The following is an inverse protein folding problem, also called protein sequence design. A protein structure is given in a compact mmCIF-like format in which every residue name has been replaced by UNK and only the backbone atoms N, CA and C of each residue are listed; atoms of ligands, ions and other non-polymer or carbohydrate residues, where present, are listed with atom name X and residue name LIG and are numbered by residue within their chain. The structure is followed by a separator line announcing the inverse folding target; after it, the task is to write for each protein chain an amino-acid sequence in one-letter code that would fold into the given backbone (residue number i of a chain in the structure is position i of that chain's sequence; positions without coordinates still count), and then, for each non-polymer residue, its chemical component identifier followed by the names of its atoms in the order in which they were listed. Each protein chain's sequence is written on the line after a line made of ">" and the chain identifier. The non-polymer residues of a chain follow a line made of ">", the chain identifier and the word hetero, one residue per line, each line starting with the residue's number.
data_IF_705383870384
#
_entry.id   IF_705383870384
#
_cell.length_a   1.000
_cell.length_b   1.000
_cell.length_c   1.000
_cell.angle_alpha   90.00
_cell.angle_beta   90.00
_cell.angle_gamma   90.00
#
_symmetry.space_group_name_H-M   'P 1'
#
loop_
_entity.id
_entity.type
_entity.pdbx_description
1 polymer ?
#
# COMPACT_ATOMS: atom_id res chain seq x y z
N UNK A 1 -13.02 15.51 12.98
CA UNK A 1 -12.68 14.10 12.92
C UNK A 1 -13.60 13.27 12.67
N UNK A 2 -13.81 11.74 12.68
CA UNK A 2 -15.11 11.00 12.60
C UNK A 2 -14.70 9.90 12.12
N UNK A 3 -14.50 8.82 12.30
CA UNK A 3 -15.15 7.41 11.56
C UNK A 3 -15.61 7.72 10.65
N UNK A 4 -15.67 7.32 9.59
CA UNK A 4 -17.02 7.06 8.25
C UNK A 4 -18.11 5.91 8.66
N UNK A 5 -19.21 6.41 7.93
CA UNK A 5 -20.39 5.08 8.45
C UNK A 5 -21.05 5.28 7.06
N UNK A 6 -22.02 4.06 7.11
CA UNK A 6 -22.22 3.57 5.70
C UNK A 6 -23.35 4.42 4.78
N UNK A 7 -23.79 5.76 5.53
CA UNK A 7 -24.15 6.92 4.69
C UNK A 7 -23.30 7.80 4.39
N UNK A 8 -21.96 7.92 4.64
CA UNK A 8 -21.20 8.54 3.84
C UNK A 8 -20.61 8.00 2.41
N UNK A 9 -20.70 6.82 2.40
CA UNK A 9 -19.97 6.24 1.04
C UNK A 9 -20.24 6.51 -0.18
N UNK A 10 -22.00 7.14 0.07
CA UNK A 10 -21.24 8.02 -1.51
C UNK A 10 -21.02 9.35 -1.85
N UNK A 11 -20.57 10.01 -0.84
CA UNK A 11 -19.77 11.26 -0.45
C UNK A 11 -18.03 10.62 -1.03
N UNK A 12 -18.00 9.63 0.09
CA UNK A 12 -16.27 9.07 -0.31
C UNK A 12 -16.16 8.67 -1.60
N UNK A 13 -16.85 8.46 -2.13
CA UNK A 13 -17.12 7.52 -3.61
C UNK A 13 -16.61 8.89 -4.52
N UNK A 14 -17.40 9.83 -4.33
CA UNK A 14 -17.46 11.20 -5.36
C UNK A 14 -15.90 12.10 -5.01
N UNK A 15 -15.77 11.90 -3.63
CA UNK A 15 -14.13 12.25 -3.21
C UNK A 15 -13.05 11.50 -3.71
N UNK A 16 -13.35 10.37 -3.49
CA UNK A 16 -12.32 9.55 -4.56
C UNK A 16 -12.21 10.09 -6.19
N UNK A 17 -12.98 9.87 -6.47
CA UNK A 17 -12.78 10.30 -8.19
C UNK A 17 -12.48 11.45 -8.36
N UNK A 18 -12.68 12.53 -7.88
CA UNK A 18 -11.71 14.02 -7.96
C UNK A 18 -10.38 13.85 -7.32
N UNK A 19 -9.73 12.79 -6.80
CA UNK A 19 -8.33 13.04 -6.31
C UNK A 19 -8.01 11.47 -7.12
N UNK A 20 -8.79 10.92 -7.80
CA UNK A 20 -7.85 9.67 -8.49
C UNK A 20 -8.66 9.15 -9.47
N UNK A 21 -8.86 10.09 -10.38
CA UNK A 21 -9.55 10.45 -11.93
C UNK A 21 -8.78 8.33 -12.84
N UNK A 22 -8.23 8.46 -12.68
CA UNK A 22 -7.31 7.24 -13.11
C UNK A 22 -7.65 5.62 -13.04
N UNK A 23 -8.69 5.80 -11.43
CA UNK A 23 -9.32 4.88 -10.77
C UNK A 23 -10.67 4.45 -11.46
N UNK A 24 -10.74 3.48 -12.19
CA UNK A 24 -12.30 2.94 -12.40
C UNK A 24 -13.70 2.80 -11.20
N UNK A 25 -14.26 3.19 -11.07
CA UNK A 25 -15.57 2.87 -10.52
C UNK A 25 -15.54 1.71 -10.07
N UNK A 26 -15.26 0.35 -10.35
CA UNK A 26 -14.89 -0.88 -10.35
C UNK A 26 -13.88 -1.13 -8.83
N UNK A 27 -12.70 -0.49 -9.65
CA UNK A 27 -11.56 -0.57 -8.37
C UNK A 27 -11.43 0.11 -7.35
N UNK A 28 -12.33 1.41 -6.95
CA UNK A 28 -12.65 2.01 -5.26
C UNK A 28 -13.55 0.87 -5.33
N UNK A 29 -14.71 0.53 -5.70
CA UNK A 29 -15.92 -0.42 -4.89
C UNK A 29 -15.29 -1.36 -4.38
N UNK A 30 -14.33 -2.38 -4.86
CA UNK A 30 -13.60 -3.71 -4.59
C UNK A 30 -12.59 -2.86 -3.21
N UNK A 31 -12.07 -1.81 -3.39
CA UNK A 31 -11.13 -1.28 -2.20
C UNK A 31 -11.80 -1.13 -1.41
N UNK A 32 -13.04 -0.14 -1.06
CA UNK A 32 -14.06 -0.17 -0.09
C UNK A 32 -14.49 -1.03 0.50
N UNK A 33 -14.74 -2.21 -0.10
CA UNK A 33 -15.26 -3.42 0.09
C UNK A 33 -14.03 -4.81 0.90
N UNK A 34 -12.66 -4.35 0.22
CA UNK A 34 -11.70 -5.02 0.98
C UNK A 34 -10.88 -4.05 2.24
N UNK A 35 -11.32 -2.75 2.45
CA UNK A 35 -10.45 -1.74 3.27
C UNK A 35 -11.76 -1.90 4.65
N UNK A 36 -12.74 -1.93 4.40
CA UNK A 36 -13.69 -1.99 5.65
C UNK A 36 -13.95 -0.11 5.69
N UNK A 37 -15.50 0.30 5.54
CA UNK A 37 -15.11 2.01 5.82
C UNK A 37 -15.25 1.85 7.32
N UNK A 38 -14.82 1.32 8.31
CA UNK A 38 -14.95 1.51 9.57
C UNK A 38 -13.33 1.97 9.99
N UNK A 39 -12.27 1.78 9.11
CA UNK A 39 -10.78 2.33 8.90
C UNK A 39 -11.00 3.57 8.41
N UNK A 40 -11.97 4.07 7.98
CA UNK A 40 -12.25 5.63 7.02
C UNK A 40 -12.27 6.55 8.00
N UNK A 41 -11.53 7.73 7.78
CA UNK A 41 -11.06 8.98 8.22
C UNK A 41 -11.83 9.82 7.72
N UNK A 42 -13.33 10.80 8.32
CA UNK A 42 -13.20 12.02 7.48
C UNK A 42 -13.31 12.88 8.72
N UNK A 43 -12.94 14.66 7.71
CA UNK A 43 -13.43 15.95 8.67
C UNK A 43 -14.84 16.35 7.60
N UNK A 44 -15.30 17.16 8.20
CA UNK A 44 -16.79 17.80 7.42
C UNK A 44 -16.10 18.87 7.52
N UNK A 45 -16.63 20.02 6.48
CA UNK A 45 -16.62 21.17 6.53
C UNK A 45 -17.96 21.80 5.96
N UNK A 46 -18.61 22.70 6.57
CA UNK A 46 -19.92 23.02 5.99
C UNK A 46 -21.15 22.23 6.10
N UNK A 47 -20.98 20.93 6.56
CA UNK A 47 -21.62 19.57 6.25
C UNK A 47 -21.57 19.10 4.93
N UNK A 48 -20.38 19.15 4.60
CA UNK A 48 -19.66 18.65 3.25
C UNK A 48 -18.34 17.45 3.89
N UNK A 49 -18.36 16.42 3.41
CA UNK A 49 -17.24 15.07 3.59
C UNK A 49 -15.89 16.37 2.86
N UNK A 50 -15.53 17.05 3.76
CA UNK A 50 -14.26 17.48 2.96
C UNK A 50 -12.89 17.08 3.07
N UNK A 51 -12.78 16.17 3.49
CA UNK A 51 -11.04 15.66 3.43
C UNK A 51 -11.62 13.77 3.75
N UNK A 52 -10.80 12.89 3.05
CA UNK A 52 -10.71 11.73 4.17
C UNK A 52 -9.48 11.25 3.72
N UNK A 53 -9.24 9.94 4.45
CA UNK A 53 -8.01 9.11 4.70
C UNK A 53 -8.12 7.55 5.46
N UNK A 54 -8.15 6.83 4.58
CA UNK A 54 -7.92 5.22 5.65
C UNK A 54 -6.84 5.22 6.70
N UNK A 55 -6.70 4.68 7.80
CA UNK A 55 -5.75 4.03 8.70
C UNK A 55 -5.96 2.48 8.63
N UNK A 56 -5.56 1.84 7.64
CA UNK A 56 -5.48 0.79 8.05
C UNK A 56 -4.72 -0.35 8.81
N UNK A 57 -5.19 -1.46 9.65
CA UNK A 57 -4.46 -1.95 10.77
C UNK A 57 -3.90 -3.32 9.29
N UNK A 58 -2.46 -3.50 9.79
CA UNK A 58 -1.01 -4.07 9.28
C UNK A 58 -0.27 -4.54 10.86
N UNK A 59 -0.74 -5.97 10.32
CA UNK A 59 0.76 -6.40 12.02
C UNK A 59 1.79 -7.50 11.06
N UNK A 60 2.76 -7.10 12.39
CA UNK A 60 4.01 -8.05 11.93
C UNK A 60 3.91 -9.86 12.97
N UNK A 61 2.59 -9.75 13.13
CA UNK A 61 1.92 -11.12 14.27
C UNK A 61 2.57 -10.69 16.19
N UNK A 62 2.91 -9.98 16.27
CA UNK A 62 2.66 -9.61 18.10
C UNK A 62 2.39 -7.76 17.93
N UNK A 63 2.78 -7.34 16.90
CA UNK A 63 2.55 -5.93 16.86
C UNK A 63 1.32 -5.26 15.58
N UNK A 64 0.88 -4.21 15.84
CA UNK A 64 0.05 -3.37 14.93
C UNK A 64 0.67 -2.16 14.48
N UNK A 65 0.10 -1.76 13.21
CA UNK A 65 0.91 -1.05 12.30
C UNK A 65 0.05 -0.02 11.65
N UNK A 66 -0.27 1.11 11.67
CA UNK A 66 -1.22 1.62 10.51
C UNK A 66 -0.81 2.09 9.73
N UNK A 67 -1.46 1.58 8.49
CA UNK A 67 -1.05 2.10 6.86
C UNK A 67 -1.71 3.52 6.67
N UNK A 68 -1.53 4.51 6.02
CA UNK A 68 -2.39 5.40 5.66
C UNK A 68 -2.19 5.30 4.65
N UNK A 69 -3.67 5.22 3.93
CA UNK A 69 -3.74 5.31 2.26
C UNK A 69 -4.99 5.83 1.41
N UNK A 70 -5.20 6.74 0.89
CA UNK A 70 -6.51 7.32 -0.23
C UNK A 70 -6.48 8.24 0.81
N UNK A 71 -4.99 9.57 1.04
CA UNK A 71 -5.57 10.43 1.47
C UNK A 71 -6.26 11.87 0.18
N UNK A 72 -7.22 11.93 0.69
CA UNK A 72 -8.06 12.79 -0.54
C UNK A 72 -8.78 14.41 0.31
N UNK A 73 -8.56 15.30 -0.62
CA UNK A 73 -9.47 16.61 0.48
C UNK A 73 -9.95 17.35 -0.94
N UNK A 74 -11.26 17.38 -0.91
CA UNK A 74 -12.14 17.47 -1.81
C UNK A 74 -11.61 19.65 -2.39
N UNK A 75 -11.58 19.65 -3.91
CA UNK A 75 -10.62 20.69 -4.54
C UNK A 75 -10.79 21.94 -3.84
N UNK A 76 -12.59 22.55 -3.11
CA UNK A 76 -12.61 23.78 -2.52
C UNK A 76 -12.32 23.90 -1.23
N UNK A 77 -11.59 22.86 -0.63
CA UNK A 77 -11.29 22.46 0.58
C UNK A 77 -9.74 22.84 0.59
N UNK A 78 -8.78 22.39 -0.25
CA UNK A 78 -7.16 22.35 -0.21
C UNK A 78 -6.56 23.85 -0.32
N UNK A 79 -5.68 23.65 0.45
CA UNK A 79 -5.16 24.72 0.83
C UNK A 79 -5.18 25.12 2.26
N UNK A 80 -6.02 24.85 2.99
CA UNK A 80 -7.00 25.25 4.61
C UNK A 80 -6.28 24.35 5.78
N UNK A 81 -5.92 23.79 5.40
CA UNK A 81 -4.92 22.77 6.52
C UNK A 81 -6.22 21.33 6.83
N UNK A 82 -7.27 21.29 6.01
CA UNK A 82 -8.14 20.40 6.66
C UNK A 82 -7.18 19.02 6.23
N UNK A 83 -6.69 18.44 5.72
CA UNK A 83 -6.20 17.17 5.94
C UNK A 83 -5.05 16.93 6.69
N UNK A 84 -4.00 18.30 7.37
CA UNK A 84 -3.62 18.13 8.39
C UNK A 84 -4.38 18.18 9.55
N UNK A 85 -5.26 18.42 9.65
CA UNK A 85 -5.83 18.28 10.78
C UNK A 85 -6.51 16.87 11.44
N UNK A 86 -7.20 16.28 10.16
CA UNK A 86 -7.29 15.31 10.34
C UNK A 86 -6.32 14.10 10.23
N UNK A 87 -5.36 14.84 9.60
CA UNK A 87 -4.04 13.29 9.80
C UNK A 87 -3.70 13.34 10.75
N UNK A 88 -3.51 14.62 11.74
CA UNK A 88 -3.27 14.54 13.20
C UNK A 88 -3.96 13.83 13.68
N UNK A 89 -5.47 13.89 13.85
CA UNK A 89 -5.92 13.64 14.72
C UNK A 89 -6.35 11.68 14.42
N UNK A 90 -6.04 11.22 13.65
CA UNK A 90 -6.05 10.05 12.74
C UNK A 90 -4.61 9.44 13.59
N UNK A 91 -3.62 10.00 13.52
CA UNK A 91 -2.33 9.51 14.27
C UNK A 91 -2.33 9.43 15.64
N UNK A 92 -3.04 10.69 16.80
CA UNK A 92 -3.09 10.38 17.72
C UNK A 92 -4.40 9.21 18.47
N UNK A 93 -5.63 9.10 17.16
CA UNK A 93 -6.01 8.22 17.76
C UNK A 93 -5.55 6.72 17.54
N UNK A 94 -4.67 6.48 16.50
CA UNK A 94 -4.12 5.43 16.17
C UNK A 94 -2.81 4.77 17.74
N UNK A 95 -2.01 6.14 18.20
CA UNK A 95 -1.61 5.53 19.01
C UNK A 95 -2.28 5.56 20.34
N UNK A 96 -3.87 6.10 20.63
CA UNK A 96 -4.31 6.03 21.58
C UNK A 96 -4.88 4.49 21.64
N UNK A 97 -4.88 3.95 20.28
CA UNK A 97 -5.75 2.29 20.13
C UNK A 97 -4.28 1.28 20.25
N UNK A 98 -2.85 1.78 20.73
CA UNK A 98 -2.00 1.07 20.51
C UNK A 98 -0.82 0.49 19.93
N UNK A 99 -1.40 1.26 18.51
CA UNK A 99 -0.12 1.43 17.32
C UNK A 99 0.81 1.65 17.52
N UNK A 100 1.85 0.45 17.01
CA UNK A 100 3.22 1.04 17.66
C UNK A 100 3.96 2.05 16.87
N UNK A 101 3.23 2.39 15.24
CA UNK A 101 3.45 2.91 14.19
C UNK A 101 3.00 3.67 13.30
N UNK A 102 3.40 4.25 12.51
CA UNK A 102 2.08 5.04 11.12
C UNK A 102 3.40 4.76 10.24
N UNK A 103 2.75 4.11 8.66
CA UNK A 103 3.35 4.17 7.54
C UNK A 103 2.63 4.22 5.98
N UNK A 104 3.39 5.12 4.93
CA UNK A 104 2.46 5.36 4.00
C UNK A 104 3.68 5.04 3.02
N UNK A 105 3.19 5.03 1.29
CA UNK A 105 3.54 5.22 0.56
C UNK A 105 3.50 6.69 -0.22
N UNK A 106 4.01 7.75 -0.03
CA UNK A 106 3.55 9.04 -0.99
C UNK A 106 3.46 8.72 -2.42
N UNK A 107 1.94 9.76 -2.77
CA UNK A 107 1.66 9.02 -4.24
C UNK A 107 2.99 9.85 -5.42
N UNK A 108 3.68 11.01 -4.79
CA UNK A 108 4.55 11.95 -5.05
C UNK A 108 5.48 12.12 -4.61
N UNK A 109 7.23 11.82 -4.94
CA UNK A 109 8.21 12.44 -3.95
C UNK A 109 8.05 13.57 -3.48
N UNK A 110 7.48 14.90 -4.21
CA UNK A 110 7.13 16.09 -3.43
C UNK A 110 6.16 15.93 -2.02
N UNK A 111 5.43 15.06 -1.62
CA UNK A 111 4.53 15.14 -0.88
C UNK A 111 5.55 14.22 0.73
N UNK A 112 6.77 13.76 -0.07
CA UNK A 112 7.83 13.59 1.11
C UNK A 112 8.02 15.29 2.08
N UNK A 113 8.24 15.85 2.07
CA UNK A 113 8.20 17.16 2.56
C UNK A 113 6.59 17.61 3.34
N UNK A 114 5.60 17.38 2.83
CA UNK A 114 4.66 17.44 3.82
C UNK A 114 4.35 16.41 4.46
N UNK A 115 4.44 15.07 4.34
CA UNK A 115 4.56 14.17 5.60
C UNK A 115 5.73 14.28 6.81
N UNK A 116 6.68 14.80 6.46
CA UNK A 116 8.06 15.43 7.11
C UNK A 116 7.72 16.32 8.14
N UNK A 117 6.56 17.46 8.06
CA UNK A 117 5.92 18.15 9.08
C UNK A 117 4.91 16.98 10.20
N UNK A 118 4.84 16.03 10.02
CA UNK A 118 4.03 15.24 11.13
C UNK A 118 5.06 14.22 11.45
N UNK A 119 6.23 14.06 11.79
CA UNK A 119 7.11 13.17 11.44
C UNK A 119 7.38 12.30 11.13
N UNK A 120 6.77 12.05 9.60
CA UNK A 120 7.68 10.75 8.95
C UNK A 120 8.63 10.91 8.51
N UNK A 121 9.32 9.92 8.36
CA UNK A 121 10.59 9.72 7.66
C UNK A 121 11.10 8.85 6.55
N UNK A 122 11.38 8.93 5.82
CA UNK A 122 11.79 8.20 4.52
C UNK A 122 12.86 6.83 5.11
N UNK A 123 11.92 5.73 5.10
CA UNK A 123 12.81 4.23 5.63
C UNK A 123 12.62 3.14 5.19
N UNK A 124 11.84 3.26 3.92
CA UNK A 124 12.32 1.89 2.49
C UNK A 124 12.62 2.92 1.60
N UNK A 125 13.67 2.20 1.01
CA UNK A 125 14.11 3.03 -0.53
C UNK A 125 13.69 1.70 -1.71
N UNK A 126 13.37 2.01 -3.47
CA UNK A 126 13.49 0.74 -4.01
C UNK A 126 14.25 1.46 -5.22
N UNK A 127 14.92 0.79 -5.90
CA UNK A 127 15.41 1.04 -7.03
C UNK A 127 14.42 -0.48 -8.48
N UNK A 128 13.99 0.20 -9.59
CA UNK A 128 13.67 -0.30 -10.60
C UNK A 128 14.58 -1.10 -11.32
N UNK A 129 14.46 -2.90 -11.57
CA UNK A 129 15.42 -3.30 -11.84
C UNK A 129 14.39 -3.65 -13.37
N UNK A 130 15.09 -3.82 -14.64
CA UNK A 130 14.74 -4.31 -15.65
C UNK A 130 15.30 -4.99 -16.23
N UNK A 131 14.67 -6.40 -16.89
CA UNK A 131 15.31 -6.97 -17.87
C UNK A 131 14.63 -7.77 -19.13
N UNK A 132 15.18 -8.29 -19.66
CA UNK A 132 14.71 -9.13 -20.40
C UNK A 132 13.62 -10.56 -19.90
N UNK A 133 12.98 -10.76 -20.69
CA UNK A 133 12.31 -12.09 -20.23
C UNK A 133 13.19 -13.34 -21.05
N UNK A 134 12.98 -14.48 -20.56
CA UNK A 134 14.41 -15.90 -20.36
C UNK A 134 13.83 -17.01 -19.61
N UNK A 135 14.14 -18.48 -20.40
CA UNK A 135 13.74 -19.55 -19.87
C UNK A 135 12.58 -19.33 -18.73
N UNK A 136 11.55 -19.57 -19.53
CA UNK A 136 9.95 -20.16 -18.74
C UNK A 136 10.52 -20.94 -17.35
N UNK A 137 9.70 -20.57 -16.58
CA UNK A 137 9.83 -21.29 -15.31
C UNK A 137 8.02 -21.69 -14.96
N UNK A 138 8.11 -23.27 -14.84
CA UNK A 138 6.94 -23.20 -13.83
C UNK A 138 6.31 -22.29 -12.91
N UNK A 139 5.18 -22.06 -13.62
CA UNK A 139 4.41 -20.85 -12.31
C UNK A 139 3.12 -21.03 -12.20
N UNK A 140 2.39 -20.99 -10.87
CA UNK A 140 1.19 -21.42 -10.72
C UNK A 140 0.23 -20.35 -9.74
N UNK A 141 -0.54 -19.49 -10.78
CA UNK A 141 -1.37 -18.78 -9.97
C UNK A 141 -1.81 -18.81 -8.87
N UNK A 142 -2.46 -18.08 -8.07
CA UNK A 142 -2.80 -18.81 -6.34
C UNK A 142 -3.81 -17.36 -6.13
N UNK A 143 -4.31 -17.87 -5.06
CA UNK A 143 -5.42 -16.80 -3.97
C UNK A 143 -4.51 -16.24 -3.48
N UNK A 144 -4.97 -15.04 -2.29
CA UNK A 144 -4.40 -14.14 -1.60
C UNK A 144 -4.38 -14.79 -0.40
N UNK A 145 -4.95 -15.82 -0.08
CA UNK A 145 -4.50 -16.85 1.83
C UNK A 145 -3.66 -17.68 1.25
N UNK A 146 -3.26 -18.59 -0.21
CA UNK A 146 -2.13 -19.26 -0.57
C UNK A 146 -0.78 -18.22 -0.74
N UNK A 147 -1.30 -16.97 -1.21
CA UNK A 147 0.41 -16.34 -1.50
C UNK A 147 0.49 -16.22 0.02
N UNK A 148 -0.09 -15.14 1.08
CA UNK A 148 0.41 -15.34 2.29
C UNK A 148 1.11 -16.55 3.09
N UNK A 149 0.41 -17.40 2.64
CA UNK A 149 1.00 -18.66 3.46
C UNK A 149 2.59 -19.07 2.62
N UNK A 150 2.77 -18.42 1.30
CA UNK A 150 3.90 -19.17 0.88
C UNK A 150 5.00 -17.72 0.83
N UNK A 151 3.90 -16.54 1.47
CA UNK A 151 5.11 -15.29 2.03
C UNK A 151 5.77 -15.66 2.99
N UNK A 152 4.38 -16.03 4.15
CA UNK A 152 5.46 -16.54 5.66
C UNK A 152 6.73 -17.99 4.93
N UNK A 153 6.40 -18.34 4.53
CA UNK A 153 7.44 -19.79 4.38
C UNK A 153 8.96 -19.03 3.70
N UNK A 154 8.77 -17.99 3.08
CA UNK A 154 9.62 -17.61 2.17
C UNK A 154 10.58 -16.27 3.15
N UNK A 155 9.74 -15.43 3.95
CA UNK A 155 9.92 -14.53 4.68
C UNK A 155 11.47 -14.61 5.72
N UNK A 156 12.56 -13.99 5.31
CA UNK A 156 13.57 -14.44 6.50
C UNK A 156 14.11 -13.14 7.35
N UNK A 157 12.90 -12.04 7.92
CA UNK A 157 13.06 -11.36 8.66
C UNK A 157 11.69 -10.82 9.26
N UNK A 158 11.50 -10.25 10.18
CA UNK A 158 10.14 -9.79 10.41
C UNK A 158 9.46 -9.09 9.49
N UNK A 159 8.14 -9.13 9.30
CA UNK A 159 7.54 -8.84 8.16
C UNK A 159 6.23 -8.70 7.76
N UNK A 160 5.15 -7.38 7.57
CA UNK A 160 4.30 -7.07 8.10
C UNK A 160 3.45 -8.03 6.87
N UNK A 161 2.38 -7.95 7.69
CA UNK A 161 1.38 -9.39 7.41
C UNK A 161 -0.11 -8.41 6.66
N UNK A 162 0.02 -8.14 5.50
CA UNK A 162 -0.98 -7.69 4.96
C UNK A 162 -2.14 -8.38 5.36
N UNK A 163 -3.43 -7.73 4.96
CA UNK A 163 -5.07 -8.25 5.27
C UNK A 163 -5.05 -9.17 3.98
N UNK A 164 -5.38 -10.15 3.76
CA UNK A 164 -5.87 -10.88 2.45
C UNK A 164 -6.78 -10.22 1.35
N UNK A 165 -7.65 -9.40 2.09
CA UNK A 165 -8.74 -9.18 1.29
C UNK A 165 -8.14 -7.41 0.20
N UNK A 166 -6.62 -7.17 1.14
CA UNK A 166 -5.77 -5.90 0.86
C UNK A 166 -5.30 -6.66 -0.55
N UNK A 167 -4.64 -7.77 -0.61
CA UNK A 167 -3.30 -8.95 -1.16
C UNK A 167 -4.28 -9.40 -2.31
N UNK A 168 -5.66 -9.24 -2.71
CA UNK A 168 -6.82 -9.16 -3.29
C UNK A 168 -6.72 -8.38 -4.76
N UNK A 169 -6.52 -7.35 -4.05
CA UNK A 169 -6.69 -5.70 -5.13
C UNK A 169 -5.61 -5.79 -5.64
N UNK A 170 -4.27 -7.09 -5.49
CA UNK A 170 -3.27 -7.02 -6.52
C UNK A 170 -3.43 -8.16 -7.16
N UNK A 171 -3.84 -7.79 -8.94
CA UNK A 171 -4.56 -9.17 -9.82
C UNK A 171 -3.72 -9.93 -10.07
N UNK A 172 -2.84 -9.94 -9.93
CA UNK A 172 -1.92 -11.06 -10.40
C UNK A 172 -0.55 -11.60 -9.13
N UNK A 173 -1.12 -12.73 -8.33
CA UNK A 173 -0.22 -13.64 -7.72
C UNK A 173 0.30 -15.03 -7.89
N UNK A 174 1.25 -15.06 -8.01
CA UNK A 174 2.22 -16.35 -8.75
C UNK A 174 2.98 -16.62 -7.60
N UNK A 175 3.22 -18.07 -7.23
CA UNK A 175 4.22 -19.06 -6.58
C UNK A 175 4.75 -19.94 -8.21
N UNK A 176 6.37 -19.78 -7.81
CA UNK A 176 7.34 -20.75 -8.07
C UNK A 176 7.68 -22.20 -7.21
N UNK A 177 8.82 -22.98 -7.63
CA UNK A 177 9.09 -23.67 -6.64
C UNK A 177 10.40 -22.83 -5.84
N UNK A 178 10.73 -21.72 -6.39
CA UNK A 178 11.37 -21.13 -5.14
C UNK A 178 11.10 -19.67 -4.91
N UNK A 179 10.13 -19.03 -5.57
CA UNK A 179 9.77 -17.65 -5.50
C UNK A 179 8.47 -17.62 -5.01
N UNK A 180 7.94 -16.33 -4.73
CA UNK A 180 6.84 -16.06 -4.70
C UNK A 180 6.23 -14.71 -5.29
N UNK A 181 5.41 -13.82 -5.86
CA UNK A 181 5.58 -13.10 -6.70
C UNK A 181 4.07 -12.33 -6.58
N UNK A 182 4.07 -10.85 -6.61
CA UNK A 182 3.08 -9.81 -6.85
C UNK A 182 3.33 -9.22 -7.68
N UNK A 183 2.03 -8.98 -9.10
CA UNK A 183 3.10 -8.41 -10.15
C UNK A 183 1.23 -7.79 -10.83
N UNK A 184 1.91 -7.23 -11.79
CA UNK A 184 0.62 -6.61 -12.92
C UNK A 184 1.73 -6.75 -14.19
N UNK A 185 0.60 -7.26 -15.49
CA UNK A 185 1.00 -7.00 -16.96
C UNK A 185 0.60 -5.61 -17.04
N UNK A 186 2.00 -5.29 -17.91
CA UNK A 186 2.00 -3.66 -18.53
C UNK A 186 2.07 -4.04 -19.66
N UNK A 187 1.11 -4.46 -20.81
CA UNK A 187 1.33 -5.05 -22.47
C UNK A 187 2.13 -5.97 -22.18
N UNK A 188 4.12 -6.21 -22.50
CA UNK A 188 4.85 -6.78 -22.78
C UNK A 188 5.02 -6.98 -21.70
N UNK A 189 5.06 -5.99 -20.30
CA UNK A 189 6.06 -5.99 -19.24
C UNK A 189 5.19 -6.13 -18.20
N UNK A 190 6.29 -7.60 -17.78
CA UNK A 190 5.77 -7.97 -15.65
C UNK A 190 5.83 -6.99 -15.43
N UNK A 191 5.75 -6.21 -14.66
CA UNK A 191 5.76 -5.52 -13.58
C UNK A 191 5.58 -6.20 -12.14
N UNK A 192 6.79 -6.11 -11.49
CA UNK A 192 7.17 -6.92 -9.83
C UNK A 192 6.98 -6.13 -8.83
N UNK A 193 5.95 -6.02 -8.38
CA UNK A 193 6.05 -5.20 -6.87
C UNK A 193 6.46 -5.71 -5.64
N UNK A 194 6.28 -7.39 -5.94
CA UNK A 194 6.96 -8.02 -4.61
C UNK A 194 7.22 -9.39 -5.23
N UNK A 195 8.88 -9.33 -5.24
CA UNK A 195 9.35 -11.15 -5.50
C UNK A 195 10.12 -11.65 -3.86
N UNK A 196 9.58 -12.83 -3.43
CA UNK A 196 10.22 -13.41 -2.30
C UNK A 196 10.98 -14.42 -2.87
N UNK A 197 11.67 -14.94 -2.23
CA UNK A 197 12.80 -16.24 -2.57
C UNK A 197 14.12 -16.00 -3.80
N UNK A 198 14.42 -17.25 -4.12
CA UNK A 198 15.75 -17.33 -4.87
C UNK A 198 15.20 -16.59 -6.63
N UNK A 199 16.23 -16.86 -7.31
CA UNK A 199 16.23 -16.31 -8.78
C UNK A 199 16.10 -14.99 -8.88
N UNK A 200 15.42 -14.44 -10.08
CA UNK A 200 14.69 -13.22 -10.95
C UNK A 200 13.49 -13.45 -11.33
N UNK A 201 12.67 -12.07 -11.75
CA UNK A 201 11.44 -12.56 -11.86
C UNK A 201 11.39 -12.53 -13.49
N UNK A 202 12.70 -12.91 -14.53
CA UNK A 202 12.72 -12.88 -15.76
C UNK A 202 11.92 -14.68 -16.13
N UNK A 203 12.61 -15.38 -15.48
CA UNK A 203 11.75 -16.87 -16.06
C UNK A 203 9.80 -16.97 -15.77
N UNK A 204 9.62 -15.84 -14.62
CA UNK A 204 7.81 -15.82 -14.52
C UNK A 204 7.48 -14.71 -16.01
N UNK A 205 7.77 -13.87 -15.87
CA UNK A 205 7.65 -12.78 -17.19
C UNK A 205 7.64 -13.60 -18.44
N UNK A 206 8.63 -14.76 -19.07
CA UNK A 206 8.71 -15.80 -19.68
C UNK A 206 7.20 -16.61 -19.66
N UNK A 207 7.51 -16.91 -18.51
CA UNK A 207 5.83 -18.02 -18.51
C UNK A 207 4.61 -17.66 -18.66
N UNK A 208 4.39 -15.88 -18.45
CA UNK A 208 3.30 -15.36 -18.51
C UNK A 208 3.35 -14.55 -20.18
N UNK A 209 3.94 -14.93 -20.78
CA UNK A 209 4.36 -14.58 -21.93
C UNK A 209 4.56 -13.13 -22.36
N UNK A 210 5.14 -12.22 -21.44
CA UNK A 210 5.94 -11.26 -21.17
C UNK A 210 7.03 -11.33 -22.07
N UNK A 211 7.89 -10.07 -22.40
CA UNK A 211 9.10 -9.96 -23.43
C UNK A 211 10.32 -9.72 -22.06
N UNK A 212 9.71 -8.44 -21.27
CA UNK A 212 10.41 -7.94 -20.18
C UNK A 212 9.95 -7.98 -18.96
N UNK A 213 10.57 -7.86 -18.00
CA UNK A 213 9.72 -7.23 -16.91
C UNK A 213 10.86 -6.28 -15.99
N UNK A 214 9.80 -5.62 -15.57
CA UNK A 214 10.37 -4.25 -14.52
C UNK A 214 10.33 -5.01 -12.80
N UNK A 215 10.82 -4.69 -11.81
CA UNK A 215 11.08 -5.67 -11.05
C UNK A 215 11.12 -4.24 -9.81
N UNK A 216 10.65 -3.98 -9.02
CA UNK A 216 10.40 -2.83 -7.73
C UNK A 216 11.39 -4.08 -6.70
N UNK A 217 12.63 -3.22 -6.50
CA UNK A 217 13.26 -3.82 -5.08
C UNK A 217 13.72 -3.54 -4.11
N UNK A 218 13.97 -4.03 -2.77
CA UNK A 218 14.33 -3.00 -1.63
C UNK A 218 15.60 -2.47 -2.27
N UNK A 219 16.33 -0.93 -1.89
CA UNK A 219 17.94 -0.86 -1.87
C UNK A 219 18.05 0.60 -1.38
N UNK A 220 19.38 -0.36 -0.83
CA UNK A 220 19.97 1.06 -0.10
C UNK A 220 20.21 2.51 -0.75
N UNK A 221 19.94 2.82 -1.54
CA UNK A 221 20.10 4.17 -1.98
C UNK A 221 19.41 4.05 -3.30
N UNK A 222 17.93 4.85 -3.33
CA UNK A 222 16.92 4.87 -4.42
C UNK A 222 15.81 5.91 -4.16
N UNK A 223 15.20 5.44 -4.85
CA UNK A 223 13.54 6.38 -4.26
C UNK A 223 12.99 5.82 -2.96
N UNK A 224 12.47 7.16 -2.34
CA UNK A 224 11.89 6.98 -1.25
C UNK A 224 10.69 6.48 -1.66
N UNK A 225 10.05 5.28 -0.79
CA UNK A 225 9.19 4.34 -1.26
C UNK A 225 8.22 4.52 0.00
N UNK A 226 8.70 3.95 1.26
CA UNK A 226 7.80 3.81 2.27
C UNK A 226 8.53 5.33 3.54
N UNK A 227 7.60 5.90 3.76
CA UNK A 227 7.72 6.93 5.02
C UNK A 227 6.60 6.40 6.16
N UNK A 228 7.76 6.44 7.06
CA UNK A 228 7.49 5.86 8.58
C UNK A 228 7.13 6.74 9.21
N UNK A 229 6.76 6.71 10.13
CA UNK A 229 6.31 7.51 11.76
C UNK A 229 6.49 6.55 13.00
N UNK A 230 7.49 6.24 13.94
CA UNK A 230 7.24 5.18 15.10
C UNK A 230 6.71 6.23 15.80
N UNK A 231 5.84 5.46 17.06
CA UNK A 231 5.13 6.04 17.88
C UNK A 231 5.81 5.43 19.25
N UNK A 232 6.50 4.44 18.96
CA UNK A 232 7.86 4.39 20.25
C UNK A 232 9.11 4.20 19.34
N UNK A 233 10.04 5.36 19.93
CA UNK A 233 11.57 5.42 19.50
C UNK A 233 12.15 3.97 19.17
N UNK A 234 12.06 2.78 19.59
CA UNK A 234 12.30 1.60 19.88
C UNK A 234 11.99 0.49 18.88
N UNK A 235 10.76 1.43 17.66
CA UNK A 235 10.60 0.51 17.18
C UNK A 235 11.06 0.52 15.42
N UNK A 236 11.34 -0.62 15.24
CA UNK A 236 12.06 -0.75 13.82
C UNK A 236 11.03 -0.93 13.20
N UNK A 237 10.91 -0.75 11.84
CA UNK A 237 10.31 -1.14 10.64
C UNK A 237 10.25 -2.48 9.93
N UNK A 238 9.62 -3.66 10.25
CA UNK A 238 9.21 -5.06 9.68
C UNK A 238 9.63 -4.66 8.14
N UNK A 239 9.86 -5.59 6.95
CA UNK A 239 10.00 -5.46 5.89
C UNK A 239 8.54 -5.57 5.31
N UNK A 240 7.98 -4.43 4.73
CA UNK A 240 6.67 -4.37 4.34
C UNK A 240 6.22 -4.67 3.26
N UNK A 241 7.04 -5.11 2.55
CA UNK A 241 6.53 -5.49 1.09
C UNK A 241 6.04 -4.79 0.37
N UNK A 242 4.81 -5.18 -0.68
CA UNK A 242 3.95 -4.19 -1.19
C UNK A 242 3.05 -3.29 -0.58
N UNK A 243 3.30 -1.42 -1.39
CA UNK A 243 2.53 -1.00 -1.01
C UNK A 243 1.66 -0.73 -2.02
N UNK A 244 0.40 -0.50 -1.91
CA UNK A 244 -0.66 -0.21 -2.81
C UNK A 244 -0.57 1.22 -3.38
N UNK A 245 -0.44 1.16 -4.41
CA UNK A 245 0.11 2.17 -5.55
C UNK A 245 -0.88 2.52 -6.58
#
# INVERSE_FOLDING_TARGET
>A
MRPAVSSDLPALKALWSLSFPEDSDADRDLFFAAAGIEHCFVEECDGVVASMTFGLPVSDGEREFQYIYAACTHPDFRGRGVFSDLLRQVLAEAKARGFVASFLHPAEPSLTAFYARFGYVPAVFVSRECGEANDPVFAKAVTAEDYAVRREQLATAPFLRWPTALLSLVHERYVTAEAAALCERWGETLVVKEWLGGGTPSGLAAALGCTRYEWVRPAENGEAYVLWLPFDENCQLPYVGPVFD
#
